data_IF_295152534081
#
_entry.id   IF_295152534081
#
_cell.length_a   1.000
_cell.length_b   1.000
_cell.length_c   1.000
_cell.angle_alpha   90.00
_cell.angle_beta   90.00
_cell.angle_gamma   90.00
#
_symmetry.space_group_name_H-M   'P 1'
#
loop_
_entity.id
_entity.type
_entity.pdbx_description
1 polymer ?
#
# COMPACT_ATOMS: atom_id res chain seq x y z
N UNK A 1 6.67 10.50 -20.91
CA UNK A 1 6.18 10.55 -19.88
C UNK A 1 4.69 9.62 -19.66
N UNK A 2 4.65 8.52 -18.84
CA UNK A 2 3.28 7.99 -18.34
C UNK A 2 2.36 8.75 -17.69
N UNK A 3 1.24 8.16 -18.56
CA UNK A 3 -0.19 9.12 -17.68
C UNK A 3 -1.06 7.98 -16.96
N UNK A 4 -0.55 8.53 -15.66
CA UNK A 4 -1.37 7.88 -14.72
C UNK A 4 -2.29 8.21 -13.85
N UNK A 5 -3.75 8.08 -13.97
CA UNK A 5 -4.72 7.79 -12.34
C UNK A 5 -4.42 7.42 -11.36
N UNK A 6 -3.85 8.00 -10.32
CA UNK A 6 -4.35 7.54 -8.82
C UNK A 6 -5.28 7.63 -8.53
N UNK A 7 -5.58 6.20 -7.65
CA UNK A 7 -6.90 5.63 -7.13
C UNK A 7 -6.90 5.34 -6.04
N UNK A 8 -7.03 6.40 -5.14
CA UNK A 8 -7.28 5.74 -3.30
C UNK A 8 -7.93 5.02 -2.80
N UNK A 9 -8.23 3.79 -2.16
CA UNK A 9 -9.38 3.07 -1.22
C UNK A 9 -9.05 3.06 -0.09
N UNK A 10 -10.11 3.29 0.47
CA UNK A 10 -10.16 3.97 1.78
C UNK A 10 -9.43 4.92 2.35
N UNK A 11 -9.02 5.00 3.62
CA UNK A 11 -8.23 6.16 4.53
C UNK A 11 -6.84 6.37 4.14
N UNK A 12 -6.44 5.42 3.88
CA UNK A 12 -4.73 5.20 3.69
C UNK A 12 -4.34 5.36 2.41
N UNK A 13 -5.43 4.88 1.86
CA UNK A 13 -5.56 5.16 0.13
C UNK A 13 -5.35 6.68 -0.25
N UNK A 14 -6.52 7.04 0.44
CA UNK A 14 -7.05 8.17 0.24
C UNK A 14 -5.80 9.19 0.32
N UNK A 15 -5.01 9.01 1.55
CA UNK A 15 -3.81 10.21 2.14
C UNK A 15 -2.42 9.88 0.83
N UNK A 16 -2.47 8.61 0.85
CA UNK A 16 -1.47 8.55 -0.46
C UNK A 16 -1.81 9.37 -1.96
N UNK A 17 -2.94 8.95 -2.33
CA UNK A 17 -3.42 9.49 -3.59
C UNK A 17 -3.45 10.93 -3.18
N UNK A 18 -3.84 12.08 -2.28
CA UNK A 18 -3.93 13.36 -1.98
C UNK A 18 -2.10 13.64 -2.28
N UNK A 19 -1.06 13.06 -1.53
CA UNK A 19 0.19 12.97 -1.50
C UNK A 19 0.47 13.56 -3.03
N UNK A 20 0.14 12.11 -4.22
CA UNK A 20 0.22 12.47 -5.72
C UNK A 20 -0.30 13.66 -6.24
N UNK A 21 -1.80 13.89 -5.55
CA UNK A 21 -2.33 15.03 -6.33
C UNK A 21 -1.63 16.53 -5.94
N UNK A 22 -0.76 16.61 -4.82
CA UNK A 22 0.14 17.74 -4.70
C UNK A 22 1.54 17.77 -5.19
N UNK A 23 1.45 16.51 -5.68
CA UNK A 23 2.11 16.61 -7.15
C UNK A 23 2.22 17.16 -8.32
N UNK A 24 0.75 17.46 -8.59
CA UNK A 24 -0.05 17.75 -9.77
C UNK A 24 -0.59 16.89 -10.75
N UNK A 25 -0.61 15.35 -10.20
CA UNK A 25 -0.85 14.24 -10.65
C UNK A 25 -2.71 14.14 -10.32
N UNK A 26 -3.21 13.59 -11.71
CA UNK A 26 -4.68 13.27 -11.45
C UNK A 26 -4.83 12.12 -10.63
N UNK A 27 -6.22 12.61 -9.60
CA UNK A 27 -6.17 11.58 -8.70
C UNK A 27 -7.72 11.68 -8.17
N UNK A 28 -7.87 10.63 -7.98
CA UNK A 28 -9.38 9.96 -6.90
C UNK A 28 -9.09 9.62 -5.95
N UNK A 29 -10.09 9.55 -4.49
CA UNK A 29 -10.36 9.07 -3.35
C UNK A 29 -11.79 8.62 -3.50
N UNK A 30 -11.53 7.12 -3.32
CA UNK A 30 -13.14 6.20 -2.84
C UNK A 30 -12.98 6.05 -1.36
N UNK A 31 -14.02 6.08 -0.93
CA UNK A 31 -14.42 5.84 0.28
C UNK A 31 -15.72 5.42 1.13
N UNK A 32 -15.96 4.51 1.98
CA UNK A 32 -17.62 4.59 2.50
C UNK A 32 -17.61 5.82 3.87
N UNK A 33 -16.71 7.03 4.10
CA UNK A 33 -16.82 7.98 4.67
C UNK A 33 -16.95 9.50 4.06
N UNK A 34 -17.71 10.18 4.21
CA UNK A 34 -17.27 11.56 3.85
C UNK A 34 -16.34 12.35 4.55
N UNK A 35 -16.26 12.00 6.30
CA UNK A 35 -15.22 12.40 6.75
C UNK A 35 -14.33 12.35 6.96
N UNK A 36 -13.74 11.20 6.53
CA UNK A 36 -12.42 10.70 6.18
C UNK A 36 -11.96 11.51 5.10
N UNK A 37 -12.78 11.63 4.09
CA UNK A 37 -12.12 12.40 2.88
C UNK A 37 -12.23 13.82 2.70
N UNK A 38 -12.76 14.63 4.29
CA UNK A 38 -12.90 15.85 4.19
C UNK A 38 -11.20 16.42 4.58
N UNK A 39 -10.67 15.25 5.02
CA UNK A 39 -8.91 15.83 5.45
C UNK A 39 -8.14 15.85 4.60
N UNK A 40 -8.88 15.51 3.40
CA UNK A 40 -7.53 15.22 1.85
C UNK A 40 -7.21 17.15 1.67
N UNK A 41 -6.45 17.58 1.23
CA UNK A 41 -6.41 19.29 0.81
C UNK A 41 -6.00 18.96 -0.34
N UNK A 42 -5.45 18.26 -0.92
CA UNK A 42 -4.93 18.61 -2.74
C UNK A 42 -5.92 18.17 -3.94
N UNK A 43 -6.94 17.52 -3.33
CA UNK A 43 -7.94 16.77 -4.52
C UNK A 43 -8.89 17.62 -4.59
N UNK A 44 -9.02 17.60 -5.26
CA UNK A 44 -10.94 18.25 -5.91
C UNK A 44 -12.08 17.68 -5.47
N UNK A 45 -13.07 18.55 -5.02
CA UNK A 45 -14.19 18.06 -3.97
C UNK A 45 -14.78 16.90 -5.77
N UNK A 46 -14.89 17.66 -6.43
CA UNK A 46 -15.29 16.59 -7.73
C UNK A 46 -14.39 14.98 -7.73
N UNK A 47 -13.38 14.78 -7.16
CA UNK A 47 -12.58 13.63 -7.13
C UNK A 47 -12.69 12.95 -5.87
N UNK A 48 -13.37 13.15 -5.28
CA UNK A 48 -13.98 12.40 -3.92
C UNK A 48 -15.35 11.37 -4.04
N UNK A 49 -15.28 10.40 -3.78
CA UNK A 49 -16.17 9.53 -4.33
C UNK A 49 -16.70 8.94 -3.00
N UNK A 50 -17.70 8.75 -2.42
CA UNK A 50 -18.69 8.54 -1.39
C UNK A 50 -19.60 7.52 -2.05
N UNK A 51 -18.87 5.95 -1.66
CA UNK A 51 -19.23 4.54 -1.37
C UNK A 51 -20.15 4.10 -0.05
N UNK A 52 -20.73 5.07 0.42
CA UNK A 52 -21.80 4.65 1.33
C UNK A 52 -22.24 3.62 1.21
N UNK A 53 -22.51 2.22 1.76
CA UNK A 53 -23.53 1.54 1.71
C UNK A 53 -24.76 1.42 1.83
N UNK A 54 -25.59 1.21 1.35
CA UNK A 54 -27.37 1.61 1.44
C UNK A 54 -27.77 0.93 2.67
N UNK A 55 -28.27 1.92 3.32
CA UNK A 55 -28.68 1.57 4.91
C UNK A 55 -27.93 1.54 5.94
N UNK A 56 -26.48 1.82 5.81
CA UNK A 56 -25.46 2.18 6.63
C UNK A 56 -25.74 3.58 6.95
N UNK A 57 -25.03 4.10 8.23
CA UNK A 57 -25.34 5.08 8.73
C UNK A 57 -23.70 5.93 9.32
N UNK A 58 -22.60 4.92 8.80
CA UNK A 58 -21.61 5.09 8.76
C UNK A 58 -20.23 4.45 7.84
N UNK A 59 -19.26 4.48 8.03
CA UNK A 59 -18.03 4.03 7.36
C UNK A 59 -18.09 2.04 7.44
N UNK A 60 -17.35 2.04 6.40
CA UNK A 60 -17.25 0.17 6.63
C UNK A 60 -15.94 -0.30 8.11
N UNK A 61 -15.63 0.95 8.88
CA UNK A 61 -15.03 0.32 10.38
C UNK A 61 -13.84 -0.30 9.64
N UNK A 62 -13.68 -1.18 10.75
CA UNK A 62 -12.75 -2.58 10.30
C UNK A 62 -13.24 -3.81 9.81
N UNK A 63 -14.51 -3.53 8.95
CA UNK A 63 -15.15 -5.12 8.31
C UNK A 63 -15.23 -5.21 6.92
N UNK A 64 -14.00 -5.82 6.88
CA UNK A 64 -14.03 -5.61 4.79
C UNK A 64 -15.19 -6.35 4.13
N UNK A 65 -16.11 -7.07 4.83
CA UNK A 65 -17.28 -7.54 4.29
C UNK A 65 -18.39 -6.00 3.43
N UNK A 66 -17.97 -5.05 4.89
CA UNK A 66 -18.97 -3.60 4.69
C UNK A 66 -18.33 -3.22 3.12
N UNK A 67 -17.00 -3.07 3.22
CA UNK A 67 -16.47 -2.30 2.03
C UNK A 67 -16.45 -3.17 0.85
N UNK A 68 -16.74 -4.08 0.95
CA UNK A 68 -17.03 -5.15 -0.35
C UNK A 68 -18.06 -4.72 -0.79
N UNK A 69 -19.42 -4.77 0.17
CA UNK A 69 -20.39 -4.58 -0.19
C UNK A 69 -20.56 -3.17 -0.83
N UNK A 70 -20.53 -2.32 -0.28
CA UNK A 70 -19.71 -1.02 -0.57
C UNK A 70 -19.81 -0.68 -1.75
N UNK A 71 -18.75 -1.35 -2.49
CA UNK A 71 -17.87 -0.78 -3.65
C UNK A 71 -18.20 -1.52 -4.34
N UNK A 72 -18.96 -2.70 -4.13
CA UNK A 72 -20.09 -3.70 -5.10
C UNK A 72 -21.47 -3.05 -5.46
N UNK A 73 -22.17 -1.94 -4.54
CA UNK A 73 -23.62 -1.58 -4.55
C UNK A 73 -22.61 -0.07 -5.67
N UNK A 74 -21.96 0.55 -5.26
CA UNK A 74 -21.59 1.92 -6.14
C UNK A 74 -20.42 1.60 -6.86
N UNK A 75 -20.22 0.57 -7.91
CA UNK A 75 -19.11 -0.02 -8.31
C UNK A 75 -19.47 0.89 -9.87
N UNK A 76 -20.19 0.67 -10.71
CA UNK A 76 -20.25 1.41 -11.92
C UNK A 76 -20.62 2.62 -12.07
N UNK A 77 -20.98 3.76 -11.18
CA UNK A 77 -20.40 4.97 -10.72
C UNK A 77 -19.09 5.53 -10.11
N UNK A 78 -18.18 4.40 -9.59
CA UNK A 78 -16.76 4.52 -9.25
C UNK A 78 -16.15 4.42 -10.40
N UNK A 79 -16.52 3.13 -11.49
CA UNK A 79 -15.74 2.64 -12.55
C UNK A 79 -16.23 4.06 -13.70
N UNK A 80 -17.34 4.47 -14.14
CA UNK A 80 -17.65 5.78 -14.92
C UNK A 80 -16.74 6.98 -14.69
N UNK A 81 -16.72 7.44 -13.50
CA UNK A 81 -15.68 8.28 -13.00
C UNK A 81 -14.50 8.30 -12.83
N UNK A 82 -13.85 7.47 -12.85
CA UNK A 82 -12.43 6.49 -13.42
C UNK A 82 -12.92 6.68 -14.80
N UNK A 83 -13.12 6.35 -15.61
CA UNK A 83 -12.88 6.46 -16.88
C UNK A 83 -13.14 7.69 -17.57
N UNK A 84 -14.09 8.56 -16.91
CA UNK A 84 -14.04 10.26 -17.10
C UNK A 84 -12.37 10.80 -17.09
N UNK A 85 -12.09 10.37 -15.81
CA UNK A 85 -10.86 11.42 -15.19
C UNK A 85 -9.43 10.40 -16.04
N UNK A 86 -9.62 9.07 -16.04
CA UNK A 86 -8.81 8.05 -16.74
C UNK A 86 -9.00 7.67 -18.43
N UNK A 87 -9.43 8.45 -19.07
CA UNK A 87 -9.73 7.92 -20.47
C UNK A 87 -8.20 7.67 -21.55
N UNK A 88 -7.35 8.71 -21.04
CA UNK A 88 -5.80 8.77 -21.40
C UNK A 88 -4.94 8.06 -20.26
N UNK A 89 -5.35 7.89 -19.25
CA UNK A 89 -4.23 6.93 -18.10
C UNK A 89 -3.57 5.83 -19.06
N UNK A 90 -2.33 5.67 -19.19
CA UNK A 90 -1.50 4.24 -19.70
C UNK A 90 -1.74 3.41 -18.57
N UNK A 91 -1.93 3.90 -17.08
CA UNK A 91 -1.99 2.80 -16.07
C UNK A 91 -3.16 3.54 -14.92
N UNK A 92 -3.94 2.59 -14.39
CA UNK A 92 -4.53 2.45 -12.80
C UNK A 92 -3.58 2.43 -11.85
N UNK A 93 -3.55 3.30 -11.11
CA UNK A 93 -2.51 2.75 -9.84
C UNK A 93 -3.23 2.99 -8.59
N UNK A 94 -3.86 1.78 -8.12
CA UNK A 94 -4.56 1.64 -7.00
C UNK A 94 -3.80 1.71 -5.51
N UNK A 95 -3.88 2.48 -4.79
CA UNK A 95 -3.95 2.65 -3.39
C UNK A 95 -4.59 2.27 -1.96
N UNK A 96 -4.04 1.39 -0.97
CA UNK A 96 -5.13 0.82 -0.09
C UNK A 96 -4.55 0.66 0.86
N UNK A 97 -4.93 0.83 2.13
CA UNK A 97 -4.16 0.17 3.59
C UNK A 97 -5.17 -1.07 3.79
N UNK A 98 -4.18 -2.34 4.26
CA UNK A 98 -4.39 -3.68 3.83
C UNK A 98 -5.03 -3.91 5.80
N UNK A 99 -6.10 -3.83 6.23
CA UNK A 99 -6.46 -4.01 8.08
C UNK A 99 -7.58 -3.12 7.82
N UNK A 100 -7.99 -2.44 7.48
CA UNK A 100 -9.16 -1.69 7.31
C UNK A 100 -10.06 -2.06 6.52
N UNK A 101 -11.81 -1.68 6.64
CA UNK A 101 -12.57 -2.31 5.90
C UNK A 101 -12.70 -1.91 4.57
N UNK A 102 -12.63 -0.50 4.32
CA UNK A 102 -12.74 -0.19 2.82
C UNK A 102 -11.38 -0.48 2.19
N UNK A 103 -10.53 -0.43 2.51
CA UNK A 103 -9.24 -0.55 1.86
C UNK A 103 -9.29 -2.02 0.94
N UNK A 104 -9.62 -2.38 2.23
CA UNK A 104 -9.39 -4.58 2.10
C UNK A 104 -10.50 -5.05 1.66
N UNK A 105 -11.34 -4.85 1.66
CA UNK A 105 -12.98 -5.27 1.35
C UNK A 105 -13.15 -4.72 -0.14
N UNK A 106 -13.22 -3.22 -0.57
CA UNK A 106 -13.48 -2.23 -1.69
C UNK A 106 -12.25 -2.70 -2.58
N UNK A 107 -10.70 -2.49 -2.19
CA UNK A 107 -10.32 -2.75 -3.63
C UNK A 107 -10.16 -3.66 -4.37
N UNK A 108 -10.33 -5.46 -3.72
CA UNK A 108 -10.35 -6.31 -4.72
C UNK A 108 -11.41 -6.58 -5.58
N UNK A 109 -12.60 -5.67 -5.24
CA UNK A 109 -13.71 -5.67 -6.46
C UNK A 109 -13.89 -4.56 -7.24
N UNK A 110 -12.82 -3.56 -6.40
CA UNK A 110 -12.68 -2.57 -7.81
C UNK A 110 -11.34 -2.86 -9.48
N UNK A 111 -10.44 -3.94 -8.08
CA UNK A 111 -9.26 -4.24 -9.33
C UNK A 111 -9.95 -5.29 -10.32
N UNK A 112 -11.07 -6.15 -9.50
CA UNK A 112 -11.42 -7.08 -10.66
C UNK A 112 -12.10 -6.48 -11.75
N UNK A 113 -13.11 -5.59 -11.45
CA UNK A 113 -13.75 -4.80 -12.27
C UNK A 113 -12.96 -3.94 -13.50
N UNK A 114 -11.77 -3.49 -12.79
CA UNK A 114 -10.79 -2.79 -13.75
C UNK A 114 -9.98 -4.09 -14.84
N UNK A 115 -9.76 -5.09 -14.28
CA UNK A 115 -8.58 -6.06 -15.01
C UNK A 115 -10.21 -6.84 -15.95
N UNK A 116 -10.87 -7.08 -15.90
CA UNK A 116 -12.24 -7.84 -16.36
C UNK A 116 -12.14 -6.53 -18.01
N UNK A 117 -12.08 -5.32 -17.32
CA UNK A 117 -12.21 -4.19 -18.61
C UNK A 117 -10.80 -3.93 -19.12
N UNK A 118 -9.99 -4.85 -19.06
CA UNK A 118 -8.87 -5.11 -19.62
C UNK A 118 -7.69 -3.71 -19.56
N UNK A 119 -7.79 -3.27 -18.36
CA UNK A 119 -7.41 -2.05 -17.87
C UNK A 119 -5.84 -2.25 -16.90
N UNK A 120 -4.78 -1.49 -17.42
CA UNK A 120 -3.78 -1.86 -16.88
C UNK A 120 -3.40 -1.24 -15.58
N UNK A 121 -3.27 -1.99 -14.45
CA UNK A 121 -3.38 -1.74 -13.45
C UNK A 121 -1.66 -1.78 -12.51
N UNK A 122 -1.29 -0.72 -11.49
CA UNK A 122 -0.53 -1.46 -10.34
C UNK A 122 -0.85 -0.90 -9.24
N UNK A 123 -0.65 -1.77 -8.43
CA UNK A 123 -0.89 -1.59 -6.84
C UNK A 123 0.14 -1.14 -5.71
N UNK A 124 -0.20 -0.18 -5.14
CA UNK A 124 0.38 0.86 -3.95
C UNK A 124 -0.27 -0.25 -2.54
N UNK A 125 -0.03 -1.43 -1.83
CA UNK A 125 -0.32 -2.00 -0.67
C UNK A 125 0.10 -1.54 0.68
N UNK A 126 -0.32 -1.06 0.98
CA UNK A 126 0.11 -1.16 3.14
C UNK A 126 -0.03 -1.94 4.14
N UNK A 127 0.63 -2.56 4.57
CA UNK A 127 0.71 -3.85 5.71
C UNK A 127 0.66 -3.16 6.94
N UNK A 128 -0.12 -3.45 8.03
CA UNK A 128 -0.37 -2.60 9.17
C UNK A 128 1.01 -3.25 10.24
N UNK A 129 1.02 -1.99 10.85
CA UNK A 129 2.37 -2.31 11.60
C UNK A 129 1.62 -3.04 13.14
N UNK A 130 3.25 -3.83 13.95
CA UNK A 130 2.72 -4.66 15.04
C UNK A 130 1.98 -4.70 16.15
N UNK A 131 1.35 -3.22 16.32
CA UNK A 131 0.75 -2.93 17.32
C UNK A 131 -0.17 -2.49 17.02
N UNK A 132 -1.19 -1.94 15.54
CA UNK A 132 -2.44 -2.73 15.42
C UNK A 132 -3.05 -3.91 15.89
N UNK A 133 -4.24 -3.88 16.28
CA UNK A 133 -4.98 -4.74 16.59
C UNK A 133 -5.25 -6.43 16.24
N UNK A 134 -5.98 -7.10 16.22
CA UNK A 134 -5.80 -8.75 16.25
C UNK A 134 -6.62 -8.78 14.64
N UNK A 135 -7.63 -7.97 14.39
CA UNK A 135 -8.81 -7.99 13.48
C UNK A 135 -7.87 -7.40 12.07
N UNK A 136 -7.23 -6.04 12.41
CA UNK A 136 -6.36 -5.47 11.46
C UNK A 136 -5.28 -6.30 10.75
N UNK A 137 -4.68 -7.24 11.69
CA UNK A 137 -3.59 -7.74 11.05
C UNK A 137 -4.39 -9.37 10.14
N UNK A 138 -5.37 -10.14 10.52
CA UNK A 138 -6.02 -10.59 10.19
C UNK A 138 -7.19 -9.92 8.55
N UNK A 139 -7.59 -9.00 8.63
CA UNK A 139 -8.07 -8.45 7.58
C UNK A 139 -6.63 -8.00 6.47
N UNK A 140 -5.64 -7.60 6.81
CA UNK A 140 -4.37 -7.68 6.15
C UNK A 140 -4.00 -8.69 5.32
N UNK A 141 -3.99 -9.62 6.27
CA UNK A 141 -3.35 -11.03 5.58
C UNK A 141 -4.27 -11.83 4.49
N UNK A 142 -5.61 -11.25 5.28
CA UNK A 142 -6.66 -12.39 3.73
C UNK A 142 -6.51 -11.20 2.59
N UNK A 143 -6.79 -9.70 2.82
CA UNK A 143 -6.72 -8.96 1.97
C UNK A 143 -5.29 -9.22 0.38
N UNK A 144 -5.02 -9.55 1.55
CA UNK A 144 -2.87 -9.48 0.43
C UNK A 144 -3.69 -10.77 -0.28
N UNK A 145 -3.67 -12.10 0.70
CA UNK A 145 -4.37 -13.06 -0.05
C UNK A 145 -4.82 -12.78 -1.08
N UNK A 146 -6.13 -12.83 -1.14
CA UNK A 146 -7.02 -12.20 -2.08
C UNK A 146 -6.64 -11.79 -3.47
N UNK A 147 -6.11 -10.32 -3.20
CA UNK A 147 -5.34 -9.81 -3.89
C UNK A 147 -4.22 -10.76 -4.91
N UNK A 148 -3.43 -11.17 -4.35
CA UNK A 148 -2.23 -12.14 -4.94
C UNK A 148 -2.70 -13.16 -5.72
N UNK A 149 -3.81 -13.63 -4.69
CA UNK A 149 -4.46 -14.91 -6.50
C UNK A 149 -5.64 -14.09 -7.27
N UNK A 150 -5.67 -12.53 -7.22
CA UNK A 150 -6.69 -12.10 -8.06
C UNK A 150 -6.10 -11.63 -9.21
N UNK A 151 -4.21 -11.38 -8.49
CA UNK A 151 -3.42 -10.50 -10.08
C UNK A 151 -2.60 -11.81 -10.71
N UNK A 152 -2.79 -13.59 -9.70
CA UNK A 152 -1.78 -14.37 -10.40
C UNK A 152 -1.64 -14.74 -11.47
N UNK A 153 -2.61 -14.78 -12.67
CA UNK A 153 -2.70 -14.77 -14.17
C UNK A 153 -2.69 -13.10 -14.93
N UNK A 154 -2.29 -12.22 -13.88
CA UNK A 154 -2.48 -10.94 -14.62
C UNK A 154 -0.73 -10.11 -14.88
N UNK A 155 -0.13 -9.28 -15.59
CA UNK A 155 0.95 -8.97 -15.28
C UNK A 155 0.68 -7.49 -14.70
N UNK A 156 0.31 -7.28 -12.96
CA UNK A 156 0.27 -6.23 -12.35
C UNK A 156 1.33 -6.48 -11.36
N UNK A 157 1.90 -5.64 -11.82
CA UNK A 157 3.32 -5.30 -10.79
C UNK A 157 2.46 -4.59 -9.14
N UNK A 158 3.27 -4.32 -7.91
CA UNK A 158 2.76 -4.19 -7.19
C UNK A 158 3.61 -3.26 -5.88
N UNK A 159 3.74 -2.62 -5.27
CA UNK A 159 4.85 -2.20 -4.05
C UNK A 159 3.92 -2.74 -2.41
N UNK A 160 4.63 -3.47 -1.86
CA UNK A 160 4.38 -3.41 -0.48
C UNK A 160 5.05 -2.88 0.17
N UNK A 161 4.26 -1.76 1.17
CA UNK A 161 4.97 -1.00 2.13
C UNK A 161 4.34 -1.73 3.45
N UNK A 162 5.43 -1.85 4.47
CA UNK A 162 5.38 -2.06 5.73
C UNK A 162 5.26 -0.77 6.58
N UNK A 163 3.74 -0.62 7.35
CA UNK A 163 3.88 0.22 8.17
C UNK A 163 4.93 0.36 9.52
N UNK A 164 5.58 -0.92 9.70
CA UNK A 164 6.96 -0.75 10.86
C UNK A 164 8.12 0.18 10.36
N UNK A 165 8.51 -0.16 9.44
CA UNK A 165 9.23 0.67 8.62
C UNK A 165 9.49 2.27 8.45
N UNK A 166 7.97 2.54 8.22
CA UNK A 166 7.89 3.52 7.69
C UNK A 166 7.88 4.62 9.22
N UNK A 167 7.45 3.99 10.30
CA UNK A 167 7.04 4.24 11.94
C UNK A 167 8.57 4.13 11.97
N UNK A 168 9.71 3.63 11.86
CA UNK A 168 10.64 3.16 12.25
C UNK A 168 11.70 4.64 11.94
N UNK A 169 11.34 4.52 10.38
CA UNK A 169 12.10 6.01 9.75
C UNK A 169 11.53 7.17 10.01
N UNK A 170 9.85 7.21 9.97
CA UNK A 170 9.57 8.84 10.72
C UNK A 170 10.85 9.02 12.23
N UNK A 171 10.58 7.73 13.04
CA UNK A 171 11.60 8.23 14.24
C UNK A 171 12.67 9.10 13.90
N UNK A 172 13.62 8.24 13.11
CA UNK A 172 14.85 8.58 12.92
C UNK A 172 15.13 9.73 12.22
N UNK A 173 14.34 10.14 11.67
CA UNK A 173 14.30 11.73 10.82
C UNK A 173 13.20 13.09 11.68
N UNK A 174 12.92 12.75 13.14
CA UNK A 174 11.94 13.39 13.37
C UNK A 174 10.76 13.46 12.79
N UNK A 175 10.02 12.89 12.21
CA UNK A 175 9.12 13.02 11.25
C UNK A 175 7.56 12.63 12.06
N UNK A 176 6.96 13.86 11.95
CA UNK A 176 5.76 13.91 12.94
C UNK A 176 4.48 13.32 12.46
N UNK A 177 4.39 13.05 11.34
CA UNK A 177 3.49 12.56 10.01
C UNK A 177 3.49 11.86 9.32
N UNK A 178 2.11 11.06 8.57
CA UNK A 178 2.61 10.34 7.82
C UNK A 178 2.51 10.78 6.62
N UNK A 179 2.09 12.13 6.40
CA UNK A 179 1.96 13.40 5.21
C UNK A 179 3.37 13.13 4.63
N UNK A 180 4.43 13.41 5.45
CA UNK A 180 5.95 13.63 4.93
C UNK A 180 6.43 12.01 4.52
N UNK A 181 5.81 10.98 4.74
CA UNK A 181 6.30 10.27 4.01
C UNK A 181 5.76 9.50 2.75
N UNK A 182 4.30 9.79 2.96
CA UNK A 182 3.45 10.08 1.63
C UNK A 182 4.08 10.57 0.72
N UNK A 183 4.17 11.97 1.27
CA UNK A 183 5.11 13.11 -0.15
C UNK A 183 6.46 12.74 -0.71
N UNK A 184 7.10 11.72 0.27
CA UNK A 184 8.58 11.53 -0.09
C UNK A 184 8.15 10.46 -1.29
N UNK A 185 7.04 9.15 -1.37
CA UNK A 185 6.89 8.30 -1.94
C UNK A 185 6.22 9.00 -3.24
N UNK A 186 5.31 9.55 -3.27
CA UNK A 186 4.55 10.17 -4.51
C UNK A 186 5.57 11.38 -4.93
N UNK A 187 6.51 11.57 -4.63
CA UNK A 187 7.32 13.05 -5.02
C UNK A 187 8.38 11.78 -6.08
N UNK A 188 8.77 10.70 -5.35
CA UNK A 188 10.04 9.84 -5.85
C UNK A 188 9.24 9.02 -7.28
N UNK A 189 8.29 8.59 -7.17
CA UNK A 189 7.63 8.02 -8.05
C UNK A 189 7.29 9.52 -9.34
N UNK A 190 6.57 10.49 -9.11
CA UNK A 190 6.35 11.56 -10.00
C UNK A 190 7.87 12.32 -10.97
N UNK A 191 8.59 11.81 -9.98
CA UNK A 191 10.26 12.60 -10.64
C UNK A 191 10.39 11.06 -11.28
N UNK A 192 10.74 9.92 -11.14
CA UNK A 192 11.22 8.65 -12.04
C UNK A 192 9.88 8.46 -13.36
N UNK A 193 9.18 8.81 -12.98
CA UNK A 193 7.89 9.21 -13.97
C UNK A 193 8.42 10.36 -15.06
N UNK A 194 8.91 11.47 -14.68
CA UNK A 194 9.18 12.45 -15.38
C UNK A 194 10.90 12.46 -16.22
N UNK A 195 11.26 11.60 -15.58
CA UNK A 195 12.35 11.24 -16.50
C UNK A 195 12.52 10.44 -17.79
N UNK A 196 11.22 9.19 -17.89
CA UNK A 196 11.05 9.32 -18.94
C UNK A 196 10.56 10.44 -20.40
N UNK A 197 10.49 11.63 -19.80
CA UNK A 197 10.30 12.54 -21.09
C UNK A 197 11.63 13.50 -21.26
N UNK A 198 12.97 13.15 -20.87
CA UNK A 198 13.88 13.79 -20.51
C UNK A 198 14.90 13.14 -21.87
N UNK A 199 15.72 13.64 -22.48
CA UNK A 199 16.53 13.32 -23.80
C UNK A 199 17.84 13.74 -23.06
N UNK A 200 18.88 13.10 -23.06
CA UNK A 200 20.37 12.90 -22.59
C UNK A 200 21.14 12.56 -24.06
N UNK A 201 21.90 13.46 -23.83
CA UNK A 201 23.65 12.91 -24.82
C UNK A 201 24.06 11.95 -24.13
N UNK A 202 23.82 11.16 -22.82
CA UNK A 202 24.75 9.95 -22.22
C UNK A 202 23.79 8.77 -22.60
N UNK A 203 22.34 8.05 -21.83
CA UNK A 203 21.68 7.52 -22.06
C UNK A 203 20.29 7.86 -21.66
N UNK A 204 19.25 7.30 -22.53
CA UNK A 204 17.99 8.18 -22.49
C UNK A 204 17.02 6.67 -22.06
N UNK A 205 15.92 6.99 -20.66
CA UNK A 205 15.71 5.95 -20.65
C UNK A 205 13.95 6.66 -21.34
N UNK A 206 13.05 5.95 -22.12
CA UNK A 206 12.00 6.57 -22.60
C UNK A 206 10.78 5.78 -22.30
N UNK A 207 9.58 6.28 -22.71
CA UNK A 207 8.19 5.36 -22.34
C UNK A 207 8.26 4.32 -22.68
N UNK A 208 8.67 3.70 -23.65
CA UNK A 208 9.16 2.46 -24.45
C UNK A 208 9.18 1.39 -23.02
N UNK A 209 10.59 2.04 -22.74
CA UNK A 209 11.20 1.48 -21.67
C UNK A 209 10.94 1.28 -20.39
N UNK A 210 9.93 2.39 -19.73
CA UNK A 210 9.24 2.38 -18.78
C UNK A 210 7.80 1.88 -18.96
N UNK A 211 7.26 1.80 -19.70
CA UNK A 211 6.37 0.42 -20.42
C UNK A 211 6.69 -1.01 -20.19
N UNK A 212 8.01 -1.41 -20.38
CA UNK A 212 8.57 -2.62 -19.82
C UNK A 212 8.81 -2.81 -18.85
N UNK A 213 9.44 -2.03 -17.77
CA UNK A 213 9.56 -1.77 -16.85
C UNK A 213 8.31 -2.45 -16.33
N UNK A 214 7.25 -1.34 -16.32
CA UNK A 214 5.85 -1.98 -15.86
C UNK A 214 4.77 -3.27 -16.35
N UNK A 215 5.64 -3.35 -17.21
CA UNK A 215 4.73 -4.86 -17.70
C UNK A 215 5.19 -6.17 -17.43
N UNK A 216 5.07 -6.35 -15.63
CA UNK A 216 5.83 -7.55 -15.49
C UNK A 216 5.01 -8.02 -14.48
N UNK A 217 4.79 -9.31 -13.99
CA UNK A 217 4.25 -9.91 -12.82
C UNK A 217 5.13 -10.05 -11.67
N UNK A 218 4.94 -9.61 -10.44
CA UNK A 218 5.62 -9.45 -9.24
C UNK A 218 5.22 -8.21 -8.26
N UNK A 219 6.43 -7.88 -7.59
CA UNK A 219 6.38 -6.96 -6.19
C UNK A 219 7.91 -6.07 -7.29
N UNK A 220 7.41 -4.91 -6.99
CA UNK A 220 8.19 -3.76 -7.28
C UNK A 220 8.79 -2.86 -6.10
N UNK A 221 9.94 -2.54 -6.21
CA UNK A 221 10.44 -0.97 -5.54
C UNK A 221 11.15 0.12 -6.08
N UNK A 222 11.17 1.06 -5.53
CA UNK A 222 11.09 2.21 -5.73
C UNK A 222 11.77 2.63 -5.02
N UNK A 223 13.62 2.85 -5.00
CA UNK A 223 14.26 4.27 -4.07
C UNK A 223 14.55 5.10 -4.84
N UNK A 224 14.97 5.79 -3.86
CA UNK A 224 16.21 7.29 -4.20
C UNK A 224 17.05 7.48 -3.14
N UNK A 225 17.90 7.78 -4.05
CA UNK A 225 19.67 7.88 -3.06
C UNK A 225 19.95 9.36 -3.59
N UNK A 226 20.64 9.83 -2.90
CA UNK A 226 21.11 11.12 -3.26
C UNK A 226 22.33 11.35 -2.29
N UNK A 227 23.59 11.54 -3.29
CA UNK A 227 24.87 11.40 -2.71
C UNK A 227 25.26 12.64 -3.03
N UNK A 228 26.00 13.09 -2.45
CA UNK A 228 27.07 14.21 -2.59
C UNK A 228 28.40 13.94 -3.32
N UNK A 229 28.77 14.31 -4.74
CA UNK A 229 29.94 13.86 -5.41
C UNK A 229 30.79 13.55 -4.99
N UNK A 230 31.46 14.09 -3.70
CA UNK A 230 32.88 13.82 -2.88
C UNK A 230 32.56 12.45 -2.36
N UNK A 231 31.43 12.12 -2.15
CA UNK A 231 31.10 10.73 -1.41
C UNK A 231 31.75 9.72 -2.27
N UNK A 232 31.53 9.86 -3.41
CA UNK A 232 31.81 9.05 -4.57
C UNK A 232 33.19 8.66 -5.06
N UNK A 233 33.73 7.72 -4.37
CA UNK A 233 35.29 8.04 -4.47
C UNK A 233 35.61 6.30 -5.67
N UNK A 234 34.33 5.35 -5.65
CA UNK A 234 35.17 4.46 -6.75
C UNK A 234 33.43 3.83 -7.24
N UNK A 235 33.79 3.24 -8.12
CA UNK A 235 32.23 2.77 -8.38
C UNK A 235 31.43 1.50 -7.25
N UNK A 236 32.35 1.15 -6.80
CA UNK A 236 31.71 0.38 -5.57
C UNK A 236 30.73 1.32 -4.59
N UNK A 237 31.16 2.41 -4.28
CA UNK A 237 30.33 3.11 -3.27
C UNK A 237 29.18 3.77 -3.71
N UNK A 238 29.08 3.95 -5.32
CA UNK A 238 27.97 4.43 -6.28
C UNK A 238 26.83 2.78 -5.82
N UNK A 239 27.28 2.02 -6.10
CA UNK A 239 26.57 0.55 -5.89
C UNK A 239 26.04 0.25 -5.47
N UNK A 240 26.43 0.23 -4.06
CA UNK A 240 26.35 0.20 -2.44
C UNK A 240 25.50 0.92 -2.20
N UNK A 241 25.76 2.13 -2.34
CA UNK A 241 24.23 2.70 -1.71
C UNK A 241 23.02 3.04 -2.55
N UNK A 242 23.07 2.47 -3.72
CA UNK A 242 21.81 1.51 -4.44
C UNK A 242 21.24 0.43 -3.61
N UNK A 243 22.47 -0.77 -2.92
CA UNK A 243 22.28 -1.97 -2.85
C UNK A 243 21.47 -1.48 -1.50
N UNK A 244 22.25 -0.72 -0.46
CA UNK A 244 21.64 -0.34 1.16
C UNK A 244 20.92 0.71 0.80
N UNK A 245 19.84 0.82 -0.04
CA UNK A 245 18.62 1.60 -0.28
C UNK A 245 17.88 0.74 -0.32
N UNK A 246 18.07 -0.34 -1.56
CA UNK A 246 16.96 -1.31 -1.62
C UNK A 246 16.89 -2.55 -0.10
N UNK A 247 17.73 -2.86 0.24
CA UNK A 247 18.09 -3.44 2.10
C UNK A 247 17.66 -3.17 3.21
N UNK A 248 18.69 -1.71 3.17
CA UNK A 248 18.33 -1.28 4.69
C UNK A 248 17.06 0.15 4.70
N UNK A 249 17.48 0.94 3.99
CA UNK A 249 16.85 2.19 3.76
C UNK A 249 15.49 2.40 2.95
N UNK A 250 14.47 1.60 2.89
CA UNK A 250 13.55 1.72 2.15
C UNK A 250 12.20 1.30 3.30
N UNK A 251 10.85 1.63 2.24
CA UNK A 251 9.69 1.27 3.09
C UNK A 251 8.86 0.49 3.01
N UNK A 252 9.48 -0.63 1.66
CA UNK A 252 8.86 -2.06 1.47
C UNK A 252 8.86 -3.13 2.27
N UNK A 253 8.39 -4.40 2.26
CA UNK A 253 8.83 -5.52 2.70
C UNK A 253 10.14 -5.89 2.23
N UNK A 254 10.85 -6.85 3.19
CA UNK A 254 12.10 -7.17 2.65
C UNK A 254 11.78 -7.98 1.78
N UNK A 255 12.37 -8.08 0.99
CA UNK A 255 12.79 -8.91 -0.65
C UNK A 255 13.70 -8.85 -0.88
N UNK A 256 14.20 -9.87 -1.68
CA UNK A 256 15.05 -10.51 -2.28
C UNK A 256 15.84 -9.96 -3.82
N UNK A 257 16.69 -9.11 -3.95
CA UNK A 257 16.42 -7.80 -4.75
C UNK A 257 17.45 -8.79 -6.48
N UNK A 258 17.58 -9.93 -5.82
CA UNK A 258 18.43 -10.91 -6.77
C UNK A 258 17.63 -11.81 -7.71
N UNK A 259 16.05 -11.37 -7.34
CA UNK A 259 14.83 -12.15 -7.53
C UNK A 259 14.14 -11.36 -8.82
N UNK A 260 14.62 -9.89 -9.00
CA UNK A 260 14.04 -9.43 -10.25
C UNK A 260 14.26 -9.22 -11.67
N UNK A 261 13.69 -9.32 -12.04
CA UNK A 261 13.40 -9.54 -13.65
C UNK A 261 13.91 -8.49 -14.01
N UNK A 262 13.64 -7.33 -13.76
CA UNK A 262 13.78 -5.81 -14.74
C UNK A 262 14.29 -5.10 -13.58
N UNK A 263 15.53 -3.93 -13.75
CA UNK A 263 16.00 -3.13 -13.27
C UNK A 263 16.10 -1.81 -14.20
N UNK A 264 15.77 -0.89 -13.49
CA UNK A 264 15.59 0.46 -13.96
C UNK A 264 16.77 1.58 -13.06
N UNK A 265 17.30 2.20 -13.77
CA UNK A 265 18.21 3.12 -13.28
C UNK A 265 18.49 4.45 -13.79
N UNK A 266 17.88 5.65 -12.94
CA UNK A 266 18.18 6.96 -13.95
C UNK A 266 19.10 7.69 -12.64
N UNK A 267 19.76 8.44 -13.58
CA UNK A 267 21.00 8.95 -12.68
C UNK A 267 20.63 10.12 -13.11
N UNK A 268 20.49 11.55 -12.15
CA UNK A 268 21.06 12.72 -12.23
C UNK A 268 22.10 13.45 -11.63
N UNK A 269 23.17 14.04 -12.53
CA UNK A 269 24.26 14.17 -12.12
C UNK A 269 24.64 15.71 -12.69
N UNK A 270 26.02 16.51 -11.51
CA UNK A 270 25.77 17.53 -12.40
C UNK A 270 26.64 17.34 -13.27
N UNK A 271 26.46 18.25 -14.70
CA UNK A 271 27.26 18.32 -15.80
C UNK A 271 28.08 18.51 -15.96
N UNK A 272 29.03 18.93 -15.03
CA UNK A 272 30.63 19.02 -15.30
C UNK A 272 31.29 17.92 -14.62
N UNK A 273 30.60 17.37 -13.54
CA UNK A 273 31.04 15.80 -13.32
C UNK A 273 31.12 14.56 -14.53
N UNK A 274 29.60 14.81 -14.89
CA UNK A 274 29.43 13.61 -16.50
C UNK A 274 30.28 14.16 -17.50
N UNK A 275 30.95 15.45 -17.63
CA UNK A 275 32.00 15.66 -18.92
C UNK A 275 33.62 15.17 -18.56
N UNK A 276 33.72 14.91 -17.28
CA UNK A 276 34.79 14.01 -16.81
C UNK A 276 34.83 12.43 -17.67
N UNK A 277 35.48 11.98 -18.29
CA UNK A 277 35.57 10.87 -19.12
C UNK A 277 35.77 9.45 -17.83
N UNK A 278 36.51 10.10 -16.60
CA UNK A 278 36.95 9.04 -15.86
C UNK A 278 35.95 9.00 -14.70
N UNK A 279 35.07 9.76 -14.30
CA UNK A 279 33.59 10.12 -13.58
C UNK A 279 32.45 9.20 -14.18
N UNK A 280 32.66 9.31 -15.54
CA UNK A 280 31.40 9.32 -16.37
C UNK A 280 31.79 7.33 -16.67
N UNK A 281 32.88 6.86 -16.69
CA UNK A 281 33.14 5.51 -16.73
C UNK A 281 33.06 4.73 -15.38
N UNK A 282 33.46 5.17 -14.12
CA UNK A 282 33.06 4.93 -12.86
C UNK A 282 31.62 4.72 -12.63
N UNK A 283 30.11 5.82 -13.11
CA UNK A 283 29.07 5.60 -13.20
C UNK A 283 28.70 4.00 -13.80
N UNK A 284 29.18 3.89 -15.24
CA UNK A 284 29.20 2.92 -16.06
C UNK A 284 29.47 1.58 -15.00
N UNK A 285 30.28 1.43 -14.47
CA UNK A 285 31.37 0.73 -13.76
C UNK A 285 30.32 -0.28 -12.60
N UNK A 286 29.93 1.22 -12.12
CA UNK A 286 28.97 1.06 -10.54
C UNK A 286 28.07 0.17 -11.18
N UNK A 287 26.90 0.58 -12.46
CA UNK A 287 25.66 0.43 -13.22
C UNK A 287 25.99 -1.41 -13.41
N UNK A 288 27.17 -1.48 -14.37
CA UNK A 288 28.05 -3.04 -14.63
C UNK A 288 27.76 -3.72 -13.52
N UNK A 289 28.21 -3.56 -12.41
CA UNK A 289 28.32 -4.03 -10.64
C UNK A 289 27.09 -4.46 -9.86
N UNK A 290 25.98 -3.24 -10.20
CA UNK A 290 25.12 -3.39 -9.74
C UNK A 290 23.78 -4.53 -10.56
N UNK A 291 24.24 -4.64 -11.71
CA UNK A 291 23.33 -5.28 -12.51
C UNK A 291 23.84 -7.09 -12.09
N UNK A 292 25.15 -7.09 -11.80
CA UNK A 292 26.03 -8.45 -11.36
C UNK A 292 25.71 -9.08 -10.38
N UNK A 293 25.40 -7.89 -9.40
CA UNK A 293 24.71 -7.98 -8.08
C UNK A 293 23.56 -8.83 -8.02
N UNK A 294 22.31 -8.30 -9.13
CA UNK A 294 20.95 -8.79 -9.41
C UNK A 294 21.23 -9.63 -9.70
N UNK A 295 22.03 -10.88 -10.86
CA UNK A 295 22.16 -11.77 -11.59
C UNK A 295 21.62 -11.55 -12.39
N UNK A 296 20.75 -12.70 -13.43
CA UNK A 296 20.10 -12.38 -14.76
C UNK A 296 18.96 -11.38 -14.56
N UNK A 297 18.95 -10.29 -15.19
CA UNK A 297 18.20 -8.84 -15.12
C UNK A 297 18.20 -8.28 -16.50
N UNK A 298 17.10 -8.02 -16.79
CA UNK A 298 16.90 -6.68 -18.10
C UNK A 298 17.42 -5.35 -17.30
N UNK A 299 18.38 -4.85 -17.51
CA UNK A 299 18.76 -3.18 -17.27
C UNK A 299 18.31 -2.09 -18.23
N UNK A 300 17.70 -1.10 -17.54
CA UNK A 300 17.41 0.07 -18.46
C UNK A 300 17.90 1.28 -17.58
N UNK A 301 18.34 2.04 -18.28
CA UNK A 301 19.17 3.12 -18.13
C UNK A 301 18.77 4.27 -18.57
N UNK A 302 18.77 5.27 -17.46
CA UNK A 302 18.98 7.08 -18.12
C UNK A 302 19.90 7.70 -17.06
N UNK A 303 20.76 8.46 -18.09
CA UNK A 303 21.47 9.53 -17.34
C UNK A 303 21.73 10.63 -17.81
N UNK A 304 21.49 11.64 -16.67
CA UNK A 304 20.49 12.70 -17.14
C UNK A 304 21.65 14.12 -16.40
N UNK A 305 22.27 14.69 -17.44
CA UNK A 305 22.60 16.08 -17.07
C UNK A 305 22.24 17.35 -16.29
N UNK A 306 23.04 18.02 -14.92
CA UNK A 306 21.60 18.84 -14.62
C UNK A 306 22.97 19.86 -14.16
N UNK A 307 22.66 21.26 -14.25
CA UNK A 307 23.41 22.35 -14.36
C UNK A 307 23.05 23.05 -12.80
N UNK A 308 24.27 22.52 -11.74
CA UNK A 308 24.13 23.12 -10.34
C UNK A 308 24.14 24.12 -10.09
N UNK A 309 24.20 25.32 -11.24
CA UNK A 309 23.95 26.84 -10.73
C UNK A 309 22.97 27.09 -10.87
N UNK A 310 21.96 26.32 -11.20
CA UNK A 310 20.88 27.10 -11.34
C UNK A 310 19.29 26.01 -10.85
N UNK A 311 20.15 24.75 -10.46
CA UNK A 311 19.56 23.85 -9.15
C UNK A 311 19.78 23.58 -8.22
N UNK A 312 18.97 24.13 -7.10
CA UNK A 312 19.05 23.71 -5.44
C UNK A 312 19.60 22.54 -4.96
N UNK A 313 20.04 21.60 -5.54
CA UNK A 313 20.57 20.42 -5.35
C UNK A 313 21.43 20.48 -4.78
N UNK A 314 22.78 21.44 -5.42
CA UNK A 314 24.20 21.05 -4.63
C UNK A 314 24.89 20.27 -5.95
N UNK A 315 25.80 20.23 -5.16
CA UNK A 315 26.98 19.10 -6.32
C UNK A 315 26.58 17.83 -5.29
N UNK A 316 25.41 16.87 -6.09
CA UNK A 316 24.82 15.33 -5.42
C UNK A 316 24.36 14.93 -6.82
N UNK A 317 24.62 13.67 -6.87
CA UNK A 317 24.51 12.95 -7.39
C UNK A 317 22.73 12.28 -7.18
N UNK A 318 21.73 12.06 -7.77
CA UNK A 318 20.56 11.28 -7.52
C UNK A 318 19.99 10.44 -8.08
N UNK A 319 19.97 9.34 -7.86
CA UNK A 319 19.18 8.47 -8.30
C UNK A 319 18.20 8.07 -7.63
N UNK A 320 17.50 7.49 -8.72
CA UNK A 320 16.29 6.35 -8.82
C UNK A 320 16.48 5.72 -9.30
N UNK A 321 16.14 4.28 -8.63
CA UNK A 321 16.17 2.57 -8.76
C UNK A 321 15.01 2.11 -8.93
N UNK A 322 14.26 1.79 -9.23
CA UNK A 322 13.01 0.78 -9.61
C UNK A 322 13.63 -0.67 -9.70
N UNK A 323 13.08 -1.91 -9.25
CA UNK A 323 13.21 -3.37 -9.09
C UNK A 323 11.42 -3.80 -9.75
N UNK A 324 11.33 -4.59 -10.78
CA UNK A 324 10.19 -4.76 -10.67
C UNK A 324 10.28 -6.70 -11.03
N UNK A 325 9.69 -6.92 -11.29
CA UNK A 325 9.27 -8.97 -11.20
C UNK A 325 9.74 -9.70 -9.73
N UNK A 326 10.31 -8.47 -8.62
CA UNK A 326 10.35 -9.83 -7.58
C UNK A 326 9.45 -10.06 -7.19
N UNK A 327 9.91 -11.54 -6.15
CA UNK A 327 9.41 -12.33 -5.66
C UNK A 327 8.30 -11.57 -4.71
N UNK A 328 6.90 -12.56 -4.18
CA UNK A 328 6.68 -11.84 -3.30
C UNK A 328 7.05 -12.43 -1.91
N UNK A 329 6.82 -11.80 -0.98
CA UNK A 329 7.92 -12.02 0.43
C UNK A 329 7.24 -12.51 1.42
N UNK A 330 6.85 -14.37 0.54
CA UNK A 330 6.41 -15.16 1.46
C UNK A 330 6.46 -15.19 3.35
N UNK A 331 7.56 -15.19 3.69
CA UNK A 331 7.86 -15.69 4.74
C UNK A 331 7.28 -14.08 5.99
N UNK A 332 7.30 -12.91 5.24
CA UNK A 332 6.39 -11.86 5.90
C UNK A 332 5.27 -12.25 5.97
N UNK A 333 5.07 -12.89 4.97
CA UNK A 333 3.07 -13.12 4.73
C UNK A 333 2.61 -14.25 5.80
N UNK A 334 3.70 -15.34 5.86
CA UNK A 334 3.44 -16.67 6.70
C UNK A 334 3.90 -16.10 8.22
N UNK A 335 4.61 -15.25 8.40
CA UNK A 335 4.14 -14.45 9.94
C UNK A 335 2.96 -13.42 9.97
N UNK A 336 2.95 -12.80 9.39
CA UNK A 336 1.60 -12.08 8.91
C UNK A 336 0.59 -13.13 9.37
N UNK A 337 0.39 -14.41 9.02
CA UNK A 337 -1.02 -15.40 9.06
C UNK A 337 -0.67 -16.26 10.75
N UNK A 338 0.42 -16.46 10.87
CA UNK A 338 0.93 -16.86 12.19
C UNK A 338 0.64 -15.88 13.76
N UNK A 339 0.91 -14.69 13.64
CA UNK A 339 0.39 -14.19 14.14
C UNK A 339 -0.96 -13.61 14.31
N UNK A 340 -1.85 -13.38 12.74
CA UNK A 340 -3.18 -13.62 12.78
C UNK A 340 -4.26 -14.38 13.84
N UNK A 341 -3.02 -16.12 13.49
CA UNK A 341 -3.97 -17.05 14.55
C UNK A 341 -4.13 -16.88 15.82
N UNK A 342 -2.70 -16.67 16.42
CA UNK A 342 -2.24 -16.45 17.80
C UNK A 342 -2.82 -15.44 18.29
N UNK A 343 -3.06 -14.20 17.92
CA UNK A 343 -4.05 -13.32 18.58
C UNK A 343 -5.49 -13.96 18.50
N UNK A 344 -5.71 -14.33 17.41
CA UNK A 344 -7.59 -14.91 17.44
C UNK A 344 -7.55 -16.17 18.49
N UNK A 345 -7.00 -17.05 18.77
CA UNK A 345 -7.03 -18.11 19.87
C UNK A 345 -6.71 -17.31 20.99
N UNK A 346 -5.80 -16.39 21.55
CA UNK A 346 -5.92 -15.43 22.54
C UNK A 346 -7.72 -14.93 22.43
N UNK A 347 -7.67 -14.68 22.05
CA UNK A 347 -8.88 -14.05 22.04
C UNK A 347 -10.14 -14.85 22.52
N UNK A 348 -10.11 -15.84 21.41
CA UNK A 348 -11.07 -16.61 21.91
C UNK A 348 -10.96 -17.44 22.99
N UNK A 349 -9.41 -17.92 23.83
CA UNK A 349 -10.01 -18.07 24.99
C UNK A 349 -10.25 -16.98 26.05
N UNK A 350 -9.86 -15.73 26.05
CA UNK A 350 -10.32 -14.81 26.87
C UNK A 350 -11.95 -14.34 26.89
N UNK A 351 -12.76 -14.34 25.55
CA UNK A 351 -14.00 -14.76 25.67
C UNK A 351 -14.56 -15.93 26.65
N UNK A 352 -13.70 -17.34 26.00
CA UNK A 352 -14.53 -18.13 27.05
C UNK A 352 -14.66 -18.08 28.11
N UNK A 353 -12.86 -17.85 28.57
CA UNK A 353 -12.92 -17.53 30.13
C UNK A 353 -13.37 -16.12 31.05
N UNK A 354 -14.13 -14.99 30.36
CA UNK A 354 -15.71 -14.00 30.41
C UNK A 354 -16.38 -14.51 30.85
N UNK A 355 -16.68 -15.69 29.86
CA UNK A 355 -18.54 -16.15 30.29
C UNK A 355 -18.83 -16.53 31.60
N UNK A 356 -19.28 -15.31 31.90
CA UNK A 356 -19.99 -15.84 33.33
C UNK A 356 -21.13 -17.28 33.33
N UNK A 357 -20.20 -17.84 33.98
CA UNK A 357 -21.00 -19.22 34.47
C UNK A 357 -22.17 -19.24 35.03
N UNK A 358 -23.59 -18.30 34.47
CA UNK A 358 -24.76 -18.16 35.33
C UNK A 358 -25.63 -19.44 36.60
N UNK A 359 -24.36 -20.85 36.19
CA UNK A 359 -25.05 -21.92 37.02
C UNK A 359 -24.82 -21.89 38.56
N UNK A 360 -23.83 -21.43 38.72
CA UNK A 360 -23.03 -20.61 39.83
C UNK A 360 -23.99 -19.39 40.90
N UNK A 361 -24.74 -18.52 40.48
CA UNK A 361 -25.90 -17.52 40.54
C UNK A 361 -26.95 -18.59 40.60
N UNK A 362 -27.34 -19.69 39.56
CA UNK A 362 -28.43 -20.12 39.72
C UNK A 362 -28.86 -20.68 41.59
N UNK A 363 -27.59 -20.97 41.90
CA UNK A 363 -27.27 -22.05 43.19
C UNK A 363 -27.24 -21.33 44.68
N UNK A 364 -27.28 -19.99 44.04
CA UNK A 364 -26.99 -18.96 45.21
C UNK A 364 -28.63 -18.42 45.42
N UNK A 365 -29.25 -18.21 44.53
CA UNK A 365 -30.80 -18.12 44.23
C UNK A 365 -31.82 -19.22 45.02
N UNK A 366 -30.99 -20.15 45.34
CA UNK A 366 -32.20 -20.95 46.14
C UNK A 366 -31.74 -21.23 47.67
N UNK A 367 -30.71 -19.86 47.77
CA UNK A 367 -30.45 -20.02 50.06
C UNK A 367 -31.13 -19.05 50.05
N UNK A 368 -32.21 -18.28 49.55
CA UNK A 368 -33.22 -17.48 49.73
C UNK A 368 -34.39 -17.05 49.60
N UNK A 369 -35.07 -18.62 49.13
CA UNK A 369 -36.57 -19.20 49.38
C UNK A 369 -36.80 -20.04 50.33
N UNK A 370 -36.17 -19.93 51.82
CA UNK A 370 -36.68 -20.75 52.54
C UNK A 370 -37.04 -19.23 53.68
N UNK A 371 -38.21 -19.41 54.17
CA UNK A 371 -39.22 -18.57 54.84
C UNK A 371 -39.26 -16.80 54.47
N UNK A 372 -40.90 -16.94 53.89
CA UNK A 372 -42.07 -16.70 54.52
C UNK A 372 -43.03 -16.58 53.84
N UNK A 373 -44.22 -16.81 54.68
CA UNK A 373 -46.10 -17.38 54.55
C UNK A 373 -46.72 -16.50 53.71
N UNK A 374 -47.76 -17.22 53.47
CA UNK A 374 -48.81 -16.38 52.69
C UNK A 374 -49.22 -15.20 52.63
N UNK A 375 -49.63 -14.83 50.95
CA UNK A 375 -50.45 -13.88 50.66
C UNK A 375 -49.77 -12.72 49.53
N UNK A 376 -49.81 -13.37 48.17
CA UNK A 376 -50.15 -12.10 47.31
C UNK A 376 -50.47 -12.65 46.24
N UNK A 377 -51.81 -12.69 45.55
CA UNK A 377 -51.42 -12.85 43.94
C UNK A 377 -51.41 -11.59 43.44
N UNK A 378 -50.34 -11.72 42.37
CA UNK A 378 -50.28 -10.86 41.09
C UNK A 378 -49.55 -10.83 40.98
N UNK A 379 -48.28 -11.75 40.21
CA UNK A 379 -47.24 -11.34 38.79
C UNK A 379 -47.22 -11.83 37.89
N UNK A 380 -48.31 -12.52 37.29
CA UNK A 380 -47.92 -13.75 36.08
C UNK A 380 -47.85 -12.99 34.48
N UNK A 381 -46.39 -12.47 34.73
CA UNK A 381 -46.23 -11.92 33.16
C UNK A 381 -44.86 -11.41 33.10
N UNK A 382 -44.10 -12.70 32.89
CA UNK A 382 -42.11 -12.91 32.32
C UNK A 382 -42.02 -13.86 32.23
N UNK A 383 -42.76 -14.46 30.87
CA UNK A 383 -42.56 -15.53 30.41
C UNK A 383 -42.61 -15.79 28.97
N UNK A 384 -42.24 -15.03 27.92
CA UNK A 384 -41.57 -14.71 26.88
C UNK A 384 -40.79 -14.20 26.33
N UNK A 385 -39.57 -15.00 26.52
CA UNK A 385 -38.41 -14.08 25.81
C UNK A 385 -37.40 -15.77 25.44
N UNK A 386 -38.38 -16.32 24.57
CA UNK A 386 -36.64 -17.15 23.87
C UNK A 386 -37.23 -17.16 22.65
N UNK A 387 -35.94 -16.75 22.22
CA UNK A 387 -35.77 -17.05 21.09
C UNK A 387 -33.93 -17.21 20.77
N UNK A 388 -33.33 -18.27 20.51
CA UNK A 388 -32.35 -18.71 20.31
C UNK A 388 -32.68 -19.00 18.65
N UNK A 389 -32.34 -18.25 18.05
CA UNK A 389 -32.23 -18.65 16.58
C UNK A 389 -30.61 -17.76 16.31
N UNK A 390 -29.58 -17.97 16.29
CA UNK A 390 -28.39 -17.64 15.46
C UNK A 390 -28.50 -18.03 13.70
N UNK A 391 -28.11 -16.60 13.13
CA UNK A 391 -27.94 -16.76 11.83
C UNK A 391 -27.24 -18.14 11.59
N UNK A 392 -27.58 -18.88 10.90
CA UNK A 392 -26.42 -20.04 10.06
C UNK A 392 -25.76 -18.72 9.08
N UNK A 393 -24.36 -18.61 9.20
CA UNK A 393 -23.36 -18.08 8.10
C UNK A 393 -22.98 -19.41 7.06
N UNK A 394 -23.66 -19.92 6.02
CA UNK A 394 -23.24 -20.87 5.20
C UNK A 394 -21.90 -19.94 4.33
N UNK A 395 -20.62 -20.74 4.11
CA UNK A 395 -19.75 -20.01 3.51
C UNK A 395 -19.60 -20.94 2.27
N UNK A 396 -20.49 -20.12 1.27
CA UNK A 396 -19.60 -20.35 -0.04
C UNK A 396 -18.58 -19.27 -0.85
#
# INVERSE_FOLDING_TARGET
>A
MLNFLYVGVGQCGNKFVDAFAANKNTAVAVNTTQKDMESLKHLDRQNLVNITANGSKGGAGKTPALGAKAMQEHIDDVYARLMSLGAEADYFFLWAGLGGGTGSGGLPVLLKRLLENKKKVILGLTLPDDTEGVEVQVNAFNACIQILKLIESYKVPYLLIENNKIKNKMQQVNAIDWATVNGILSKTFTQFNKSANKTSPYSTFDETDFKKTLYVKGMMSLVRVSLDVKDIQNDISLRDAIINAWTKDNYFVDFDYTTASIMTTIIEAPEDFLKNKSNYKLIESSLLKLRDACGTISPYTGIYPYNERKESRGNKIVVYSMLTGLKAPMEKLVALQAKAKEEQEAMQKKKESNSVDFSEFAAIGNVFDTESDDNDKSLSGLSALDNNKEPELDFM
#
